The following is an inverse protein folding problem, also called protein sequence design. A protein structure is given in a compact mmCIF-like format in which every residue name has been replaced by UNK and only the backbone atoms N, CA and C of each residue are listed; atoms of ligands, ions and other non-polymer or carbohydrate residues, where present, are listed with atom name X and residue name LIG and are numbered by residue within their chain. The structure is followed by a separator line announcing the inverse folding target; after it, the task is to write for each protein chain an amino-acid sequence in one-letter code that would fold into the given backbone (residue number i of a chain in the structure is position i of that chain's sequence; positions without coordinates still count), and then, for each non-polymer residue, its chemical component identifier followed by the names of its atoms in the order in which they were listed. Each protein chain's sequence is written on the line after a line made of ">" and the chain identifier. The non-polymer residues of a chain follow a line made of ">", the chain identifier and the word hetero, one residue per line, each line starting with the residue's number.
data_IF_919290585528
#
_entry.id   IF_919290585528
#
_cell.length_a   1.000
_cell.length_b   1.000
_cell.length_c   1.000
_cell.angle_alpha   90.00
_cell.angle_beta   90.00
_cell.angle_gamma   90.00
#
_symmetry.space_group_name_H-M   'P 1'
#
loop_
_entity.id
_entity.type
_entity.pdbx_description
1 polymer ?
#
# COMPACT_ATOMS: atom_id res chain seq x y z
N UNK A 1 -35.90 5.26 8.33
CA UNK A 1 -36.15 5.12 7.02
C UNK A 1 -35.38 4.60 5.68
N UNK A 2 -35.66 3.61 5.07
CA UNK A 2 -34.59 2.66 4.24
C UNK A 2 -33.61 3.47 3.70
N UNK A 3 -34.52 4.71 3.39
CA UNK A 3 -32.94 5.82 2.29
C UNK A 3 -31.93 5.78 3.34
N UNK A 4 -32.30 6.22 4.83
CA UNK A 4 -31.12 6.66 5.89
C UNK A 4 -30.27 5.77 5.70
N UNK A 5 -30.23 4.41 5.47
CA UNK A 5 -29.45 3.31 5.42
C UNK A 5 -28.76 2.66 4.23
N UNK A 6 -29.54 3.42 3.20
CA UNK A 6 -28.96 2.72 1.69
C UNK A 6 -27.45 4.03 1.87
N UNK A 7 -28.06 5.28 1.96
CA UNK A 7 -27.05 6.56 2.06
C UNK A 7 -25.75 5.98 3.02
N UNK A 8 -25.89 5.34 4.28
CA UNK A 8 -24.81 5.15 5.04
C UNK A 8 -24.06 3.85 4.64
N UNK A 9 -25.10 2.66 3.64
CA UNK A 9 -24.23 1.84 3.31
C UNK A 9 -23.52 2.24 2.22
N UNK A 10 -23.85 2.93 1.16
CA UNK A 10 -23.22 3.34 0.05
C UNK A 10 -22.44 4.68 0.28
N UNK A 11 -22.42 5.36 0.95
CA UNK A 11 -21.71 6.91 0.98
C UNK A 11 -20.70 6.82 1.72
N UNK A 12 -20.34 6.29 3.15
CA UNK A 12 -19.52 6.05 3.97
C UNK A 12 -18.10 5.74 3.38
N UNK A 13 -18.49 3.92 2.60
CA UNK A 13 -17.60 3.22 2.11
C UNK A 13 -16.68 4.20 0.30
N UNK A 14 -17.44 5.13 -0.31
CA UNK A 14 -17.49 5.71 -1.05
C UNK A 14 -16.61 7.33 -0.90
N UNK A 15 -17.29 7.63 0.32
CA UNK A 15 -16.85 8.98 0.79
C UNK A 15 -15.08 8.66 1.75
N UNK A 16 -14.75 7.44 1.91
CA UNK A 16 -14.00 7.31 2.90
C UNK A 16 -12.70 7.61 2.47
N UNK A 17 -11.86 7.56 1.12
CA UNK A 17 -11.19 7.71 0.59
C UNK A 17 -11.08 9.27 0.32
N UNK A 18 -11.65 9.85 0.01
CA UNK A 18 -12.35 11.24 -0.57
C UNK A 18 -11.64 12.11 0.81
N UNK A 19 -12.38 12.09 2.20
CA UNK A 19 -12.20 12.20 3.29
C UNK A 19 -10.65 12.38 3.75
N UNK A 20 -10.09 11.05 3.37
CA UNK A 20 -8.62 10.51 4.12
C UNK A 20 -7.40 11.92 2.99
N UNK A 21 -8.12 12.08 2.19
CA UNK A 21 -7.57 12.18 1.31
C UNK A 21 -7.68 14.02 1.23
N UNK A 22 -8.08 14.32 2.09
CA UNK A 22 -8.70 15.96 2.22
C UNK A 22 -7.76 15.91 3.57
N UNK A 23 -7.62 15.16 4.52
CA UNK A 23 -6.97 15.18 5.67
C UNK A 23 -5.26 14.88 5.33
N UNK A 24 -5.36 13.77 4.71
CA UNK A 24 -3.74 13.56 4.55
C UNK A 24 -3.68 13.67 2.79
N UNK A 25 -2.95 14.93 2.52
CA UNK A 25 -2.70 14.70 1.12
C UNK A 25 -1.15 14.53 0.53
N UNK A 26 -1.93 13.30 0.18
CA UNK A 26 -0.83 12.59 -0.36
C UNK A 26 -0.05 12.40 -1.90
N UNK A 27 1.28 13.58 -2.13
CA UNK A 27 1.64 13.81 -3.88
C UNK A 27 1.13 12.76 -4.31
N UNK A 28 1.02 13.54 -5.73
CA UNK A 28 0.63 12.48 -6.79
C UNK A 28 2.29 11.79 -7.34
N UNK A 29 1.96 10.29 -7.70
CA UNK A 29 3.11 9.79 -7.96
C UNK A 29 4.33 10.04 -9.29
N UNK A 30 3.81 10.95 -10.01
CA UNK A 30 4.48 11.98 -11.25
C UNK A 30 4.93 13.03 -10.34
N UNK A 31 4.80 13.61 -9.23
CA UNK A 31 5.36 14.85 -8.64
C UNK A 31 6.60 14.02 -7.94
N UNK A 32 6.49 12.85 -7.28
CA UNK A 32 7.87 11.89 -6.64
C UNK A 32 8.66 11.86 -7.47
N UNK A 33 7.85 11.68 -8.62
CA UNK A 33 9.36 10.72 -9.85
C UNK A 33 9.95 11.98 -10.39
N UNK A 34 8.78 13.24 -10.72
CA UNK A 34 9.59 14.69 -10.99
C UNK A 34 10.62 15.19 -10.07
N UNK A 35 10.23 15.44 -8.58
CA UNK A 35 11.39 15.50 -7.89
C UNK A 35 12.91 14.64 -7.51
N UNK A 36 12.48 13.25 -7.85
CA UNK A 36 13.30 12.43 -7.56
C UNK A 36 14.35 12.43 -8.91
N UNK A 37 13.80 13.06 -10.37
CA UNK A 37 14.84 12.71 -11.29
C UNK A 37 15.21 14.63 -11.41
N UNK A 38 14.62 14.93 -10.49
CA UNK A 38 15.85 16.80 -9.95
C UNK A 38 16.63 16.69 -9.30
N UNK A 39 16.50 15.94 -7.91
CA UNK A 39 17.24 15.60 -7.52
C UNK A 39 18.78 14.82 -7.67
N UNK A 40 18.46 13.88 -8.81
CA UNK A 40 19.14 12.82 -9.51
C UNK A 40 20.05 13.64 -10.85
N UNK A 41 19.55 14.35 -11.20
CA UNK A 41 20.48 15.70 -12.21
C UNK A 41 21.13 16.71 -11.31
N UNK A 42 20.50 17.18 -10.38
CA UNK A 42 21.05 18.12 -9.56
C UNK A 42 22.27 17.18 -8.83
N UNK A 43 22.35 16.58 -8.20
CA UNK A 43 23.91 15.80 -7.69
C UNK A 43 24.59 15.25 -8.81
N UNK A 44 24.17 14.59 -9.89
CA UNK A 44 24.77 14.27 -11.01
C UNK A 44 25.81 15.32 -11.45
N UNK A 45 25.29 16.94 -11.98
CA UNK A 45 26.23 17.92 -11.97
C UNK A 45 26.67 18.59 -10.66
N UNK A 46 26.48 18.71 -9.28
CA UNK A 46 27.43 18.90 -8.45
C UNK A 46 28.30 18.09 -8.11
N UNK A 47 28.79 16.65 -8.62
CA UNK A 47 29.28 15.61 -8.49
C UNK A 47 30.29 15.53 -9.50
N UNK A 48 29.70 16.22 -11.40
CA UNK A 48 30.92 16.22 -12.26
C UNK A 48 32.03 17.52 -12.10
N UNK A 49 31.26 18.69 -11.63
CA UNK A 49 32.14 19.30 -11.18
C UNK A 49 33.17 19.85 -10.32
N UNK A 50 33.02 19.13 -9.94
CA UNK A 50 33.88 18.48 -8.64
C UNK A 50 35.12 17.49 -8.97
N UNK A 51 36.40 18.16 -8.89
CA UNK A 51 37.59 17.28 -9.41
C UNK A 51 37.80 16.28 -8.67
N UNK A 52 37.87 16.81 -7.08
CA UNK A 52 38.13 15.88 -6.08
C UNK A 52 36.87 14.65 -5.85
N UNK A 53 37.53 13.53 -5.83
CA UNK A 53 37.21 11.89 -6.42
C UNK A 53 36.28 11.66 -4.89
N UNK A 54 36.81 12.76 -3.60
CA UNK A 54 36.15 12.25 -2.46
C UNK A 54 35.15 12.83 -2.06
N UNK A 55 35.25 14.13 -2.74
CA UNK A 55 33.83 14.85 -2.74
C UNK A 55 32.76 14.86 -3.63
N UNK A 56 32.83 14.87 -4.78
CA UNK A 56 32.18 14.17 -5.57
C UNK A 56 31.58 12.26 -5.03
N UNK A 57 32.19 11.68 -4.59
CA UNK A 57 31.49 10.49 -3.82
C UNK A 57 30.52 10.95 -2.94
N UNK A 58 30.91 11.82 -1.64
CA UNK A 58 30.22 12.21 -0.88
C UNK A 58 28.93 12.77 -1.86
N UNK A 59 29.18 13.84 -2.45
CA UNK A 59 27.88 14.70 -3.04
C UNK A 59 26.98 13.73 -3.77
N UNK A 60 27.38 12.30 -4.12
CA UNK A 60 26.47 11.25 -4.66
C UNK A 60 25.76 10.77 -3.61
N UNK A 61 26.53 10.22 -2.08
CA UNK A 61 25.69 9.75 -1.00
C UNK A 61 24.64 10.45 -0.81
N UNK A 62 24.95 12.03 -0.62
CA UNK A 62 23.80 12.55 -0.12
C UNK A 62 22.79 12.67 -0.84
N UNK A 63 22.58 12.98 -2.16
CA UNK A 63 21.86 12.98 -3.56
C UNK A 63 20.72 11.64 -2.98
N UNK A 64 21.60 10.35 -3.04
CA UNK A 64 20.88 9.05 -2.42
C UNK A 64 20.31 9.04 -1.46
N UNK A 65 20.73 9.81 -0.47
CA UNK A 65 20.29 10.34 0.80
C UNK A 65 18.80 10.99 1.05
N UNK A 66 19.01 12.10 0.12
CA UNK A 66 18.19 12.50 -0.18
C UNK A 66 16.69 11.90 -0.35
N UNK A 67 16.99 11.18 -1.45
CA UNK A 67 15.98 10.68 -2.47
C UNK A 67 15.03 9.46 -2.04
N UNK A 68 16.08 8.78 -0.77
CA UNK A 68 15.75 7.99 0.03
C UNK A 68 14.82 8.39 1.17
N UNK A 69 15.18 9.23 1.76
CA UNK A 69 14.16 10.27 2.60
C UNK A 69 12.83 10.69 2.08
N UNK A 70 13.14 11.32 0.94
CA UNK A 70 11.64 11.92 0.15
C UNK A 70 10.61 10.25 -0.11
N UNK A 71 11.03 9.32 -0.78
CA UNK A 71 10.51 8.24 -1.16
C UNK A 71 9.94 7.38 0.57
N UNK A 72 10.73 7.60 1.44
CA UNK A 72 10.25 7.55 2.73
C UNK A 72 9.15 8.44 3.53
N UNK A 73 9.17 9.17 3.27
CA UNK A 73 8.06 10.57 3.82
C UNK A 73 6.86 9.98 3.04
N UNK A 74 6.97 9.68 1.54
CA UNK A 74 6.03 9.54 0.40
C UNK A 74 5.65 7.97 1.07
N UNK A 75 6.07 7.20 0.97
CA UNK A 75 5.39 5.74 1.46
C UNK A 75 4.28 6.09 2.99
N UNK A 76 5.16 6.38 4.05
CA UNK A 76 4.63 6.91 5.11
C UNK A 76 3.39 7.59 5.03
N UNK A 77 3.34 8.72 4.25
CA UNK A 77 2.16 9.52 3.86
C UNK A 77 0.62 8.66 3.39
N UNK A 78 1.26 7.93 2.31
CA UNK A 78 0.33 7.20 1.50
C UNK A 78 -0.16 5.93 2.83
N UNK A 79 0.40 5.30 3.44
CA UNK A 79 0.38 4.01 3.99
C UNK A 79 -0.81 5.12 5.17
N UNK A 80 -0.35 6.23 6.04
CA UNK A 80 -1.41 6.90 6.80
C UNK A 80 -3.00 7.26 6.33
N UNK A 81 -2.87 7.79 5.12
CA UNK A 81 -3.99 7.76 4.40
C UNK A 81 -4.92 6.52 3.82
N UNK A 82 -3.71 5.41 3.33
CA UNK A 82 -4.90 4.17 3.55
C UNK A 82 -5.27 3.51 4.67
N UNK A 83 -5.02 3.82 5.51
CA UNK A 83 -5.26 3.55 6.90
C UNK A 83 -6.50 4.04 7.58
N UNK A 84 -6.00 5.44 7.39
CA UNK A 84 -7.38 6.37 8.28
C UNK A 84 -8.25 5.73 6.44
N UNK A 85 -8.26 5.77 5.61
CA UNK A 85 -9.47 5.24 4.73
C UNK A 85 -10.30 4.23 4.90
N UNK A 86 -9.50 3.20 5.52
CA UNK A 86 -10.07 1.95 5.88
C UNK A 86 -10.84 2.11 7.15
N UNK A 87 -10.07 3.11 7.91
CA UNK A 87 -10.72 3.45 9.45
C UNK A 87 -12.04 4.12 9.10
N UNK A 88 -12.29 4.82 8.37
CA UNK A 88 -13.38 6.00 8.26
C UNK A 88 -14.70 4.74 7.17
N UNK A 89 -13.97 3.97 6.14
CA UNK A 89 -14.54 2.87 5.60
C UNK A 89 -15.38 2.03 6.36
N UNK A 90 -14.79 1.62 7.44
CA UNK A 90 -15.13 0.45 8.28
C UNK A 90 -16.61 1.29 9.24
N UNK A 91 -16.79 2.10 9.30
CA UNK A 91 -17.99 2.38 9.70
C UNK A 91 -19.43 2.18 9.01
N UNK A 92 -18.98 1.63 7.30
CA UNK A 92 -20.34 0.66 6.52
C UNK A 92 -19.97 -1.13 6.88
N UNK A 93 -20.77 -1.92 7.34
CA UNK A 93 -20.73 -3.46 6.84
C UNK A 93 -20.47 -4.20 5.74
N UNK A 94 -20.55 -3.21 4.74
CA UNK A 94 -20.28 -3.60 3.21
C UNK A 94 -18.85 -3.22 2.85
N UNK A 95 -18.31 -2.42 3.50
CA UNK A 95 -17.08 -1.90 3.47
C UNK A 95 -16.38 -2.83 4.52
N UNK A 96 -16.17 -3.18 5.39
CA UNK A 96 -15.85 -4.32 6.29
C UNK A 96 -15.72 -5.51 5.10
N UNK A 97 -17.28 -6.15 5.15
CA UNK A 97 -17.18 -7.49 3.80
C UNK A 97 -16.31 -7.19 2.86
N UNK A 98 -16.17 -6.15 2.13
CA UNK A 98 -14.87 -6.05 1.06
C UNK A 98 -13.56 -6.08 1.04
N UNK A 99 -13.56 -5.83 2.44
CA UNK A 99 -11.85 -5.23 3.17
C UNK A 99 -11.63 -7.11 3.57
N UNK A 100 -12.67 -7.76 4.15
CA UNK A 100 -12.27 -9.38 4.14
C UNK A 100 -12.19 -10.01 3.14
N UNK A 101 -12.97 -9.80 1.74
CA UNK A 101 -12.90 -10.29 0.66
C UNK A 101 -12.04 -10.68 0.14
N UNK A 102 -11.50 -8.84 0.09
CA UNK A 102 -10.66 -8.73 -0.91
C UNK A 102 -8.95 -9.34 -0.36
N UNK A 103 -8.70 -9.22 1.13
CA UNK A 103 -7.65 -9.81 2.05
C UNK A 103 -8.02 -11.35 1.63
N UNK A 104 -8.95 -12.02 1.25
CA UNK A 104 -9.00 -13.58 1.04
C UNK A 104 -8.57 -14.09 0.07
N UNK A 105 -9.19 -13.14 -0.49
CA UNK A 105 -8.69 -12.96 -2.56
C UNK A 105 -6.75 -12.90 -2.59
N UNK A 106 -6.33 -11.98 -1.50
CA UNK A 106 -4.99 -11.93 -1.60
C UNK A 106 -4.95 -10.83 -2.48
N UNK A 107 -5.77 -10.13 -2.54
CA UNK A 107 -5.93 -8.77 -3.17
C UNK A 107 -6.30 -7.16 -2.67
N UNK A 108 -6.36 -7.32 -1.50
CA UNK A 108 -6.26 -6.58 0.13
C UNK A 108 -5.03 -5.70 -0.26
N UNK A 109 -5.23 -4.79 0.73
CA UNK A 109 -4.27 -3.92 0.56
C UNK A 109 -2.68 -4.00 0.91
N UNK A 110 -2.77 -5.62 1.76
CA UNK A 110 -1.49 -6.35 2.45
C UNK A 110 -1.04 -6.76 1.16
N UNK A 111 -1.49 -7.16 -0.25
CA UNK A 111 -1.13 -7.34 -1.08
C UNK A 111 0.31 -6.52 -1.70
N UNK A 112 -0.33 -5.34 -1.75
CA UNK A 112 1.23 -4.38 -2.32
C UNK A 112 2.43 -4.65 -1.36
N UNK A 113 2.20 -4.83 0.05
CA UNK A 113 3.43 -4.92 0.83
C UNK A 113 4.51 -6.45 0.55
N UNK A 114 3.75 -7.27 0.55
CA UNK A 114 3.95 -8.51 0.01
C UNK A 114 4.84 -8.66 -1.20
N UNK A 115 3.89 -7.69 -2.49
CA UNK A 115 4.69 -7.94 -3.75
C UNK A 115 6.10 -6.77 -3.91
N UNK A 116 5.64 -5.85 -3.23
CA UNK A 116 7.22 -4.94 -2.97
C UNK A 116 8.50 -5.77 -2.33
N UNK A 117 8.18 -6.79 -1.36
CA UNK A 117 9.03 -7.61 -0.47
C UNK A 117 9.67 -8.38 -1.23
N UNK A 118 8.15 -9.46 -2.01
CA UNK A 118 9.03 -9.91 -3.07
C UNK A 118 9.78 -9.53 -4.28
N UNK A 119 9.49 -7.94 -4.97
CA UNK A 119 10.37 -7.81 -5.82
C UNK A 119 11.93 -6.93 -5.07
N UNK A 120 12.04 -6.87 -4.27
CA UNK A 120 13.06 -6.32 -3.60
C UNK A 120 14.27 -7.99 -3.27
N UNK A 121 13.19 -9.08 -2.61
CA UNK A 121 13.91 -9.97 -2.55
C UNK A 121 14.65 -10.68 -4.28
N UNK A 122 13.41 -10.86 -4.85
CA UNK A 122 13.89 -10.96 -6.69
C UNK A 122 14.92 -9.97 -7.25
N UNK A 123 15.20 -8.85 -7.09
CA UNK A 123 16.17 -7.41 -7.07
C UNK A 123 17.63 -8.31 -6.70
N UNK A 124 17.30 -8.31 -5.21
CA UNK A 124 18.49 -8.93 -4.73
C UNK A 124 19.16 -9.26 -5.43
N UNK A 125 18.35 -10.79 -5.57
CA UNK A 125 19.05 -12.04 -6.13
C UNK A 125 18.99 -11.73 -7.76
N UNK A 126 18.32 -11.28 -8.08
CA UNK A 126 19.11 -10.83 -9.78
C UNK A 126 20.42 -10.35 -10.03
N UNK A 127 20.91 -9.19 -8.68
CA UNK A 127 21.85 -8.21 -8.73
C UNK A 127 22.97 -9.21 -8.79
N UNK A 128 23.32 -10.66 -8.26
CA UNK A 128 24.43 -11.55 -8.34
C UNK A 128 24.55 -12.62 -9.58
N UNK A 129 23.38 -12.13 -10.86
CA UNK A 129 23.58 -12.84 -12.24
C UNK A 129 23.66 -11.69 -13.03
N UNK A 130 23.62 -10.51 -12.47
CA UNK A 130 24.00 -9.32 -13.37
C UNK A 130 25.28 -8.90 -13.24
N UNK A 131 26.77 -8.86 -14.11
CA UNK A 131 27.66 -8.57 -14.18
C UNK A 131 27.62 -6.82 -13.85
N UNK A 132 28.63 -6.58 -13.36
CA UNK A 132 28.70 -5.04 -13.35
C UNK A 132 29.10 -4.13 -14.48
N UNK A 133 28.80 -4.68 -15.62
CA UNK A 133 28.99 -4.02 -16.80
C UNK A 133 28.42 -4.89 -17.65
N UNK A 134 28.72 -4.69 -19.13
CA UNK A 134 28.59 -5.72 -20.33
C UNK A 134 29.56 -6.06 -20.76
N UNK A 135 29.97 -7.17 -20.02
CA UNK A 135 30.93 -7.71 -20.33
C UNK A 135 30.67 -9.27 -21.97
N UNK A 136 31.65 -8.84 -22.94
CA UNK A 136 31.08 -9.88 -24.22
C UNK A 136 31.28 -11.36 -24.03
N UNK A 137 32.18 -11.53 -22.97
CA UNK A 137 32.41 -13.07 -22.61
C UNK A 137 32.17 -13.46 -21.66
N UNK A 138 30.44 -12.76 -20.57
CA UNK A 138 30.17 -13.34 -19.53
C UNK A 138 29.43 -14.44 -20.26
N UNK A 139 29.79 -15.41 -19.36
CA UNK A 139 28.85 -16.52 -19.51
C UNK A 139 27.22 -16.04 -19.40
N UNK A 140 27.07 -16.79 -20.61
CA UNK A 140 25.68 -16.77 -21.20
C UNK A 140 24.73 -17.98 -20.16
N UNK A 141 23.96 -16.81 -19.01
CA UNK A 141 23.10 -16.83 -17.87
C UNK A 141 21.96 -17.45 -18.88
N UNK A 142 21.79 -18.91 -18.53
CA UNK A 142 20.91 -20.02 -18.74
C UNK A 142 19.28 -18.98 -18.28
N UNK A 143 18.14 -18.80 -18.66
CA UNK A 143 16.87 -18.54 -18.69
C UNK A 143 15.92 -19.02 -17.29
N UNK A 144 16.28 -19.92 -17.49
CA UNK A 144 16.16 -21.26 -16.10
C UNK A 144 17.26 -21.07 -14.43
N UNK A 145 18.31 -20.52 -14.63
CA UNK A 145 18.92 -20.26 -13.70
C UNK A 145 18.52 -18.76 -13.04
N UNK A 146 17.90 -17.79 -13.93
CA UNK A 146 17.52 -16.79 -13.50
C UNK A 146 16.23 -16.87 -11.91
N UNK A 147 16.34 -16.24 -11.00
CA UNK A 147 14.89 -16.05 -10.17
C UNK A 147 14.06 -16.19 -10.46
N UNK A 148 13.14 -16.25 -10.12
CA UNK A 148 11.78 -16.15 -10.16
C UNK A 148 10.94 -15.46 -9.22
N UNK A 149 10.18 -14.74 -9.83
CA UNK A 149 9.15 -13.82 -8.97
C UNK A 149 8.14 -14.66 -8.63
N UNK A 150 8.46 -14.95 -7.17
CA UNK A 150 7.84 -16.17 -6.53
C UNK A 150 6.85 -15.00 -5.30
N UNK A 151 5.51 -14.98 -5.70
CA UNK A 151 4.55 -14.38 -4.22
C UNK A 151 4.03 -15.83 -3.24
N UNK A 152 4.88 -15.18 -2.47
CA UNK A 152 4.70 -15.79 -1.04
C UNK A 152 3.11 -15.16 -0.47
N UNK A 153 2.22 -16.15 -0.77
CA UNK A 153 0.69 -15.96 -0.39
C UNK A 153 1.04 -16.30 1.52
N UNK A 154 0.62 -15.26 2.10
CA UNK A 154 0.11 -15.33 3.18
C UNK A 154 -0.34 -16.56 4.27
N UNK A 155 0.07 -17.04 5.05
CA UNK A 155 -0.50 -18.55 5.84
C UNK A 155 -1.72 -17.68 6.53
N UNK A 156 -2.74 -18.64 6.44
CA UNK A 156 -4.14 -18.36 6.90
C UNK A 156 -4.33 -17.89 7.95
N UNK A 157 -3.09 -18.52 9.21
CA UNK A 157 -3.11 -17.72 10.64
C UNK A 157 -3.14 -16.32 10.45
N UNK A 158 -1.84 -15.47 9.77
CA UNK A 158 -1.66 -14.20 9.51
C UNK A 158 -2.69 -13.42 9.11
N UNK A 159 -3.18 -14.01 7.42
CA UNK A 159 -4.55 -13.38 7.00
C UNK A 159 -5.66 -13.60 7.93
N UNK A 160 -5.65 -14.37 8.89
CA UNK A 160 -7.11 -14.11 10.00
C UNK A 160 -6.73 -13.44 11.36
N UNK A 161 -5.35 -13.22 11.12
CA UNK A 161 -5.28 -12.16 12.18
C UNK A 161 -5.53 -10.59 11.71
N UNK A 162 -5.17 -10.25 10.64
CA UNK A 162 -5.13 -9.29 9.73
C UNK A 162 -6.57 -8.82 10.22
N UNK A 163 -7.68 -9.46 9.38
CA UNK A 163 -9.12 -9.51 9.17
C UNK A 163 -9.70 -9.32 10.44
N UNK A 164 -9.34 -10.09 11.69
CA UNK A 164 -9.93 -10.24 12.56
C UNK A 164 -11.05 -9.00 13.07
N UNK A 165 -10.74 -7.69 12.92
CA UNK A 165 -11.91 -6.72 13.70
C UNK A 165 -12.66 -6.07 12.60
N UNK A 166 -12.08 -6.58 11.07
CA UNK A 166 -13.19 -6.52 10.16
C UNK A 166 -14.19 -7.31 10.65
N UNK A 167 -13.99 -8.83 10.50
CA UNK A 167 -14.91 -9.66 11.00
C UNK A 167 -15.52 -9.52 12.63
N UNK A 168 -15.37 -8.98 13.19
CA UNK A 168 -15.68 -8.86 14.78
C UNK A 168 -16.63 -7.45 14.37
N UNK A 169 -16.07 -6.58 13.37
CA UNK A 169 -17.10 -5.26 13.20
C UNK A 169 -18.51 -5.94 12.37
N UNK A 170 -18.01 -7.09 11.21
CA UNK A 170 -19.08 -7.33 10.39
C UNK A 170 -20.24 -8.06 11.83
N UNK A 171 -19.63 -9.44 12.15
CA UNK A 171 -20.58 -9.88 13.35
C UNK A 171 -20.94 -9.06 14.31
N UNK A 172 -21.16 -7.56 14.81
CA UNK A 172 -21.54 -6.66 15.66
C UNK A 172 -22.55 -5.77 14.57
N UNK A 173 -22.27 -6.07 13.30
CA UNK A 173 -23.21 -5.06 12.71
C UNK A 173 -24.52 -5.96 12.49
N UNK A 174 -24.13 -7.08 12.20
CA UNK A 174 -25.40 -8.36 11.92
C UNK A 174 -26.20 -8.50 13.26
N UNK A 175 -25.73 -8.00 14.23
CA UNK A 175 -26.30 -8.32 15.94
C UNK A 175 -27.27 -6.70 16.30
N UNK A 176 -26.32 -6.04 15.37
CA UNK A 176 -27.34 -4.71 15.84
C UNK A 176 -28.20 -4.03 14.39
N UNK A 177 -28.21 -5.17 13.27
CA UNK A 177 -29.41 -4.99 12.52
C UNK A 177 -30.33 -5.76 12.64
N UNK A 178 -29.82 -7.16 13.42
CA UNK A 178 -30.92 -8.04 13.82
C UNK A 178 -31.85 -7.36 14.67
N UNK A 179 -31.01 -6.54 15.96
CA UNK A 179 -31.99 -6.13 17.44
C UNK A 179 -32.60 -4.93 16.70
N UNK A 180 -32.29 -4.01 15.76
CA UNK A 180 -32.90 -3.20 15.23
C UNK A 180 -34.55 -3.29 14.87
N UNK A 181 -33.86 -4.35 13.75
CA UNK A 181 -35.30 -5.22 13.35
C UNK A 181 -36.02 -5.77 14.08
N UNK A 182 -36.13 -6.91 15.11
CA UNK A 182 -36.45 -6.85 16.27
C UNK A 182 -37.36 -5.11 16.74
N UNK A 183 -36.72 -4.72 17.31
CA UNK A 183 -37.28 -3.36 18.55
C UNK A 183 -38.10 -2.86 17.03
N UNK A 184 -38.08 -2.58 15.78
CA UNK A 184 -39.07 -1.82 14.94
C UNK A 184 -40.34 -2.73 14.93
N UNK A 185 -40.03 -4.29 15.20
CA UNK A 185 -41.10 -5.15 15.04
C UNK A 185 -42.09 -5.03 16.25
N UNK A 186 -41.61 -5.14 17.34
CA UNK A 186 -41.87 -4.39 18.73
C UNK A 186 -42.90 -3.65 18.32
N UNK A 187 -42.35 -2.27 18.26
CA UNK A 187 -42.83 -1.08 18.19
C UNK A 187 -44.41 -1.24 16.89
N UNK A 188 -44.04 -2.50 16.11
CA UNK A 188 -45.21 -2.60 14.59
C UNK A 188 -46.17 -2.62 15.88
N UNK A 189 -46.09 -4.23 16.25
CA UNK A 189 -47.31 -4.56 16.79
C UNK A 189 -47.85 -4.23 18.17
N UNK A 190 -47.16 -3.41 18.39
CA UNK A 190 -47.68 -2.31 19.81
C UNK A 190 -48.39 -1.34 19.13
N UNK A 191 -49.25 -0.97 18.13
CA UNK A 191 -49.84 0.28 17.56
C UNK A 191 -51.51 -0.26 16.38
#
# INVERSE_FOLDING_TARGET
>A
SLLVWICWVFIVPHAAPVLARALVPVPSLQKLEAEKKAIYRETGLQAHRVEDPVLSQKIREEGEHRQRKLERYYQDRLQYQIELSKILARLSPTASFVLITSELAGTGTGFFTRFNQAYERFRAETVDFLPNGYDPNAKKVKIEELPRLELVSAPLEESLATISVDLLLLGLFNVLFFLLTYMLFLRYDAT
#
